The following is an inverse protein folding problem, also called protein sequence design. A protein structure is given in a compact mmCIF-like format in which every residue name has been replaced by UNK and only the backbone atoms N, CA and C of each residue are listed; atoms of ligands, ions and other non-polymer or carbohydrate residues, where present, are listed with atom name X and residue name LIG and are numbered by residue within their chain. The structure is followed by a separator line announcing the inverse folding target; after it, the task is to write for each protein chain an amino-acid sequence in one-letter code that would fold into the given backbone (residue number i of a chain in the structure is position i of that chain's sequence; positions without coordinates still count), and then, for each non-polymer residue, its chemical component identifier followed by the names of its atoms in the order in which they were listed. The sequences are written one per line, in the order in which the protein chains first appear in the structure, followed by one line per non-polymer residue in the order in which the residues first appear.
data_IF_420355079502
#
_entry.id   IF_420355079502
#
_cell.length_a   1.000
_cell.length_b   1.000
_cell.length_c   1.000
_cell.angle_alpha   90.00
_cell.angle_beta   90.00
_cell.angle_gamma   90.00
#
_symmetry.space_group_name_H-M   'P 1'
#
loop_
_entity.id
_entity.type
_entity.pdbx_description
1 polymer ?
#
# COMPACT_ATOMS: atom_id res chain seq x y z
N UNK A 1 32.10 -22.16 24.24
CA UNK A 1 31.56 -22.99 23.07
C UNK A 1 30.58 -21.23 23.16
N UNK A 2 30.49 -20.17 23.40
CA UNK A 2 29.76 -18.90 23.94
C UNK A 2 30.29 -17.95 23.49
N UNK A 3 31.34 -17.15 22.53
CA UNK A 3 32.13 -16.07 22.47
C UNK A 3 31.29 -15.18 21.26
N UNK A 4 30.78 -16.20 20.20
CA UNK A 4 30.21 -15.75 19.04
C UNK A 4 29.34 -14.93 18.38
N UNK A 5 28.37 -14.81 19.66
CA UNK A 5 27.44 -14.10 19.42
C UNK A 5 26.86 -12.78 20.30
N UNK A 6 28.27 -12.22 20.92
CA UNK A 6 28.29 -11.48 21.52
C UNK A 6 28.90 -10.34 20.13
N UNK A 7 29.71 -10.50 19.29
CA UNK A 7 30.74 -9.91 18.39
C UNK A 7 29.87 -9.45 17.57
N UNK A 8 28.64 -9.61 17.36
CA UNK A 8 27.48 -9.24 16.39
C UNK A 8 27.01 -8.24 16.81
N UNK A 9 26.29 -8.10 17.88
CA UNK A 9 25.96 -6.93 18.46
C UNK A 9 26.95 -5.63 18.62
N UNK A 10 28.11 -6.08 18.68
CA UNK A 10 29.49 -4.85 18.85
C UNK A 10 29.51 -4.27 17.54
N UNK A 11 29.27 -5.14 16.55
CA UNK A 11 29.42 -4.12 15.62
C UNK A 11 28.36 -3.51 14.46
N UNK A 12 26.98 -3.41 15.21
CA UNK A 12 25.91 -2.94 14.82
C UNK A 12 26.04 -1.46 15.51
N UNK A 13 26.91 -1.65 16.70
CA UNK A 13 27.18 -0.06 17.29
C UNK A 13 28.08 1.10 16.76
N UNK A 14 28.84 0.08 15.70
CA UNK A 14 29.85 1.13 15.00
C UNK A 14 29.48 2.21 14.13
N UNK A 15 28.28 2.12 14.07
CA UNK A 15 26.87 2.83 13.32
C UNK A 15 26.52 4.04 13.75
N UNK A 16 27.34 4.81 15.09
CA UNK A 16 27.27 5.87 16.20
C UNK A 16 25.47 6.55 16.52
N UNK A 17 24.12 5.63 16.29
CA UNK A 17 23.28 5.74 16.53
C UNK A 17 23.57 5.39 18.32
N UNK A 18 23.11 6.52 19.55
CA UNK A 18 23.08 6.31 20.30
C UNK A 18 21.31 5.78 20.40
N UNK A 19 21.02 4.75 20.11
CA UNK A 19 19.64 4.46 20.54
C UNK A 19 19.21 3.76 21.68
N UNK A 20 18.90 4.57 22.71
CA UNK A 20 18.22 3.88 23.94
C UNK A 20 17.54 2.75 23.64
N UNK A 21 17.62 1.83 24.45
CA UNK A 21 16.85 0.69 24.53
C UNK A 21 15.64 0.05 24.41
N UNK A 22 14.94 1.03 24.73
CA UNK A 22 13.41 1.60 24.72
C UNK A 22 13.22 1.94 22.94
N UNK A 23 13.70 2.82 22.48
CA UNK A 23 13.41 2.76 20.98
C UNK A 23 14.31 1.90 20.21
N UNK A 24 15.06 1.26 20.09
CA UNK A 24 14.89 0.06 19.77
C UNK A 24 14.22 -0.99 19.70
N UNK A 25 13.01 -1.02 20.85
CA UNK A 25 12.22 -2.66 20.66
C UNK A 25 11.22 -1.53 20.15
N UNK A 26 10.57 0.00 20.45
CA UNK A 26 9.78 0.58 19.60
C UNK A 26 9.89 0.40 17.93
N UNK A 27 11.08 0.48 17.53
CA UNK A 27 11.00 0.24 16.37
C UNK A 27 11.15 -0.83 15.75
N UNK A 28 11.86 -2.01 16.56
CA UNK A 28 11.80 -3.05 15.75
C UNK A 28 10.34 -4.23 15.97
N UNK A 29 9.49 -3.71 16.90
CA UNK A 29 8.22 -3.61 16.94
C UNK A 29 7.52 -3.30 16.07
N UNK A 30 7.52 -1.92 15.72
CA UNK A 30 6.83 -1.54 14.52
C UNK A 30 7.42 -2.01 13.25
N UNK A 31 8.60 -2.34 12.97
CA UNK A 31 8.95 -2.81 11.79
C UNK A 31 8.03 -4.40 11.62
N UNK A 32 7.87 -5.08 12.82
CA UNK A 32 7.59 -6.24 12.34
C UNK A 32 6.13 -6.22 12.59
N UNK A 33 5.24 -5.19 12.93
CA UNK A 33 3.34 -4.86 12.84
C UNK A 33 3.63 -4.41 11.18
N UNK A 34 4.55 -3.68 10.68
CA UNK A 34 4.24 -3.55 9.35
C UNK A 34 4.82 -4.44 8.44
N UNK A 35 5.47 -5.23 8.77
CA UNK A 35 5.88 -6.70 7.82
C UNK A 35 5.04 -7.52 8.06
N UNK A 36 4.10 -7.72 8.95
CA UNK A 36 2.79 -8.44 9.18
C UNK A 36 1.74 -8.03 8.44
N UNK A 37 1.52 -6.51 8.64
CA UNK A 37 0.81 -6.15 7.39
C UNK A 37 0.55 -6.05 5.91
N UNK A 38 1.82 -5.84 5.82
CA UNK A 38 2.40 -6.42 4.38
C UNK A 38 2.35 -7.95 3.92
N UNK A 39 2.65 -8.67 4.97
CA UNK A 39 2.73 -10.13 4.63
C UNK A 39 1.28 -10.76 4.56
N UNK A 40 0.16 -10.21 5.31
CA UNK A 40 -1.25 -10.68 5.12
C UNK A 40 -1.75 -10.29 3.97
N UNK A 41 -1.70 -9.14 3.32
CA UNK A 41 -2.13 -8.18 2.74
C UNK A 41 -1.27 -8.73 1.32
N UNK A 42 -0.01 -9.18 1.20
CA UNK A 42 0.32 -9.74 -0.08
C UNK A 42 -0.03 -11.28 0.02
N UNK A 43 -0.43 -12.03 0.98
CA UNK A 43 -0.63 -13.71 0.77
C UNK A 43 -2.11 -14.04 -0.75
N UNK A 44 -2.46 -13.11 -0.74
CA UNK A 44 -3.19 -13.68 -1.77
C UNK A 44 -2.80 -13.56 -3.15
N UNK A 45 -2.02 -12.95 -3.58
CA UNK A 45 -0.99 -13.38 -4.85
C UNK A 45 -0.83 -14.48 -5.06
N UNK A 46 -0.61 -15.42 -3.78
CA UNK A 46 -0.69 -17.41 -4.17
C UNK A 46 -1.64 -17.83 -4.81
N UNK A 47 -2.83 -17.61 -4.92
CA UNK A 47 -4.05 -17.89 -5.51
C UNK A 47 -3.91 -17.77 -7.55
N UNK A 48 -3.10 -16.36 -7.59
CA UNK A 48 -2.81 -16.02 -8.71
C UNK A 48 -2.53 -13.89 -8.66
N UNK A 49 -2.07 -14.19 -10.04
CA UNK A 49 -1.90 -12.59 -10.21
C UNK A 49 -2.93 -11.38 -10.56
N UNK A 50 -4.44 -11.70 -10.19
CA UNK A 50 -6.11 -11.34 -10.49
C UNK A 50 -6.52 -10.06 -9.47
N UNK A 51 -7.02 -9.45 -9.98
CA UNK A 51 -8.27 -8.50 -8.99
C UNK A 51 -8.96 -9.06 -8.38
N UNK A 52 -8.91 -9.27 -7.39
CA UNK A 52 -10.15 -9.77 -6.10
C UNK A 52 -11.30 -9.42 -6.47
N UNK A 53 -12.48 -9.89 -6.49
CA UNK A 53 -13.91 -9.17 -6.91
C UNK A 53 -13.89 -8.46 -8.17
N UNK A 54 -15.53 -7.97 -8.65
CA UNK A 54 -15.28 -7.65 -9.82
C UNK A 54 -14.58 -6.22 -9.88
N UNK A 55 -15.64 -5.27 -9.10
CA UNK A 55 -15.28 -3.72 -8.83
C UNK A 55 -14.01 -3.26 -8.99
N UNK A 56 -12.84 -3.96 -8.96
CA UNK A 56 -11.31 -3.27 -9.26
C UNK A 56 -11.34 -3.24 -10.14
N UNK A 57 -12.00 -4.16 -11.31
CA UNK A 57 -11.63 -4.26 -12.60
C UNK A 57 -12.41 -2.90 -13.37
N UNK A 58 -13.17 -2.49 -13.08
CA UNK A 58 -13.33 -0.79 -13.67
C UNK A 58 -12.71 0.15 -12.99
N UNK A 59 -12.05 0.15 -11.57
CA UNK A 59 -10.62 1.29 -11.54
C UNK A 59 -9.88 0.82 -12.33
N UNK A 60 -9.53 -0.74 -12.68
CA UNK A 60 -8.22 -0.78 -13.53
C UNK A 60 -8.48 -0.30 -14.97
N UNK A 61 -9.20 -0.43 -15.65
CA UNK A 61 -10.12 0.06 -16.43
C UNK A 61 -9.69 1.27 -16.88
N UNK A 62 -10.31 2.23 -15.84
CA UNK A 62 -10.24 3.85 -15.66
C UNK A 62 -8.66 3.92 -15.60
N UNK A 63 -7.88 3.36 -14.40
CA UNK A 63 -6.17 3.98 -14.72
C UNK A 63 -5.77 3.15 -16.06
N UNK A 64 -6.00 2.50 -16.81
CA UNK A 64 -5.80 2.22 -18.26
C UNK A 64 -6.22 3.10 -19.27
N UNK A 65 -7.06 3.84 -19.21
CA UNK A 65 -7.51 4.74 -19.65
C UNK A 65 -6.71 5.96 -19.62
N UNK A 66 -6.65 6.30 -18.63
CA UNK A 66 -5.77 7.63 -17.84
C UNK A 66 -3.97 7.12 -18.19
N UNK A 67 -3.60 6.06 -18.57
CA UNK A 67 -2.31 6.11 -18.82
C UNK A 67 -1.89 6.12 -20.62
N UNK A 68 -3.24 5.70 -21.19
CA UNK A 68 -3.30 5.91 -22.52
C UNK A 68 -3.33 6.74 -22.94
N UNK A 69 -4.66 7.95 -22.42
CA UNK A 69 -5.50 8.98 -23.54
C UNK A 69 -4.67 10.14 -22.53
N UNK A 70 -4.26 10.13 -21.11
CA UNK A 70 -3.69 11.01 -20.36
C UNK A 70 -4.69 11.67 -19.39
N UNK A 71 -4.24 12.64 -18.32
CA UNK A 71 -5.21 12.58 -17.05
C UNK A 71 -6.16 13.46 -17.30
N UNK A 72 -5.93 14.23 -18.63
CA UNK A 72 -6.74 15.29 -18.96
C UNK A 72 -8.23 15.02 -19.34
N UNK A 73 -8.10 13.60 -20.24
CA UNK A 73 -9.01 12.99 -21.19
C UNK A 73 -10.00 12.53 -20.35
N UNK A 74 -9.35 12.36 -18.91
CA UNK A 74 -10.50 12.41 -18.30
C UNK A 74 -11.89 12.47 -17.99
N UNK A 75 -11.29 13.69 -17.95
CA UNK A 75 -13.02 14.96 -17.77
C UNK A 75 -13.63 15.26 -18.90
N UNK A 76 -13.15 14.60 -20.26
CA UNK A 76 -14.15 14.73 -21.18
C UNK A 76 -14.28 13.09 -21.43
N UNK A 77 -14.34 12.37 -20.86
CA UNK A 77 -14.33 10.97 -20.63
C UNK A 77 -15.73 10.46 -21.11
N UNK A 78 -16.96 9.81 -22.31
CA UNK A 78 -17.56 9.20 -22.10
C UNK A 78 -17.27 8.10 -22.47
N UNK A 79 -18.26 6.69 -22.37
CA UNK A 79 -17.69 5.44 -21.88
C UNK A 79 -18.72 5.02 -22.82
N UNK A 80 -18.65 4.96 -24.01
CA UNK A 80 -19.94 4.07 -24.41
C UNK A 80 -19.65 2.09 -24.57
N UNK A 81 -19.08 1.70 -24.12
CA UNK A 81 -19.27 0.47 -23.74
C UNK A 81 -19.85 -0.27 -22.72
N UNK A 82 -19.95 1.15 -21.58
CA UNK A 82 -20.93 0.33 -20.46
C UNK A 82 -22.04 1.06 -20.55
N UNK A 83 -23.09 0.41 -20.23
CA UNK A 83 -24.58 0.86 -20.22
C UNK A 83 -24.97 1.04 -21.80
N UNK A 84 -25.00 0.18 -22.48
CA UNK A 84 -25.67 0.29 -23.79
C UNK A 84 -27.07 0.11 -24.01
N UNK A 85 -27.68 1.35 -24.91
CA UNK A 85 -27.07 1.93 -25.64
C UNK A 85 -26.72 3.11 -25.30
N UNK A 86 -27.07 3.67 -24.39
CA UNK A 86 -26.71 4.59 -23.44
C UNK A 86 -25.54 5.55 -23.36
N UNK A 87 -24.00 4.75 -22.51
CA UNK A 87 -23.16 4.77 -22.43
C UNK A 87 -23.25 5.56 -21.00
N UNK A 88 -21.87 5.85 -20.71
CA UNK A 88 -22.12 6.51 -19.41
C UNK A 88 -20.56 7.77 -19.39
N UNK A 89 -21.42 9.24 -18.59
CA UNK A 89 -20.39 10.32 -18.25
C UNK A 89 -19.49 9.66 -17.24
N UNK A 90 -18.37 9.56 -17.15
CA UNK A 90 -17.28 9.21 -16.60
C UNK A 90 -17.01 10.11 -15.38
N UNK A 91 -16.61 11.63 -15.75
CA UNK A 91 -16.24 12.21 -14.58
C UNK A 91 -17.66 12.85 -13.85
N UNK A 92 -18.94 12.75 -13.94
CA UNK A 92 -20.00 12.89 -13.19
C UNK A 92 -20.65 11.72 -12.74
N UNK A 93 -19.81 10.58 -12.93
CA UNK A 93 -20.42 9.02 -11.90
C UNK A 93 -18.98 8.41 -11.46
N UNK A 94 -18.06 8.61 -11.38
CA UNK A 94 -16.64 7.78 -11.01
C UNK A 94 -16.02 8.83 -10.39
N UNK A 95 -15.39 8.74 -9.24
CA UNK A 95 -14.10 9.26 -8.68
C UNK A 95 -12.61 9.06 -9.26
N UNK A 96 -11.88 10.21 -9.91
CA UNK A 96 -10.76 9.18 -10.50
C UNK A 96 -9.67 8.81 -9.24
N UNK A 97 -9.73 9.29 -7.80
CA UNK A 97 -8.65 9.74 -7.11
C UNK A 97 -7.46 7.90 -7.03
N UNK A 98 -8.30 6.86 -7.18
CA UNK A 98 -7.72 5.56 -6.85
C UNK A 98 -6.73 5.21 -8.61
N UNK A 99 -7.96 5.56 -9.53
CA UNK A 99 -7.02 5.20 -10.99
C UNK A 99 -6.08 6.24 -11.25
N UNK A 100 -6.53 7.22 -10.89
CA UNK A 100 -4.93 8.63 -10.99
C UNK A 100 -3.43 8.25 -10.02
N UNK A 101 -3.96 7.61 -8.87
CA UNK A 101 -2.91 7.54 -8.02
C UNK A 101 -2.25 6.13 -8.37
N UNK A 102 -3.22 5.10 -8.91
CA UNK A 102 -2.11 3.72 -9.44
C UNK A 102 -1.54 4.03 -11.14
N UNK A 103 -2.34 4.93 -11.33
CA UNK A 103 -1.70 5.47 -12.99
C UNK A 103 -0.41 6.14 -12.81
N UNK A 104 -0.15 7.19 -11.79
CA UNK A 104 0.96 8.02 -11.65
C UNK A 104 2.11 7.32 -10.92
N UNK A 105 1.91 6.24 -10.12
CA UNK A 105 2.52 5.18 -9.68
C UNK A 105 2.97 4.57 -10.59
N UNK A 106 2.46 4.04 -11.62
CA UNK A 106 2.95 3.12 -12.68
C UNK A 106 3.76 3.90 -13.90
N UNK A 107 3.32 5.10 -14.09
CA UNK A 107 3.88 6.07 -15.04
C UNK A 107 5.44 6.89 -14.27
N UNK A 108 5.41 6.98 -12.99
CA UNK A 108 6.89 7.34 -12.26
C UNK A 108 7.83 5.95 -12.51
N UNK A 109 6.86 4.24 -12.43
CA UNK A 109 8.30 3.55 -12.06
C UNK A 109 8.60 2.97 -13.92
N UNK A 110 7.64 3.03 -14.41
CA UNK A 110 7.96 3.35 -15.89
C UNK A 110 9.24 4.45 -16.24
N UNK A 111 8.92 5.63 -16.14
CA UNK A 111 10.13 6.64 -15.88
C UNK A 111 11.32 6.06 -15.56
N UNK A 112 11.44 5.35 -14.08
CA UNK A 112 12.81 5.13 -13.68
C UNK A 112 13.07 4.14 -14.65
N UNK A 113 12.38 3.85 -15.32
CA UNK A 113 12.99 2.17 -16.28
C UNK A 113 12.62 1.06 -15.76
N UNK A 114 11.89 0.71 -14.80
CA UNK A 114 11.13 -0.64 -14.53
C UNK A 114 10.21 -0.82 -15.40
N UNK A 115 10.59 -2.36 -15.71
CA UNK A 115 9.74 -2.77 -16.70
C UNK A 115 8.67 -3.99 -15.25
N UNK A 116 7.71 -2.58 -15.59
CA UNK A 116 6.24 -3.70 -14.71
C UNK A 116 4.99 -3.21 -15.35
N UNK A 117 4.22 -4.21 -15.34
CA UNK A 117 2.80 -4.00 -15.88
C UNK A 117 1.84 -3.09 -14.87
N UNK A 118 0.67 -2.29 -15.44
CA UNK A 118 0.15 -1.40 -14.70
C UNK A 118 -0.88 -2.30 -13.74
N UNK A 119 -1.35 -3.89 -14.21
CA UNK A 119 -2.21 -4.52 -13.60
C UNK A 119 -1.15 -4.83 -12.17
N UNK A 120 0.33 -5.25 -12.35
CA UNK A 120 1.36 -5.24 -11.17
C UNK A 120 1.18 -4.20 -9.81
N UNK A 121 0.97 -2.93 -10.22
CA UNK A 121 0.68 -1.72 -9.59
C UNK A 121 -0.30 -1.37 -8.92
N UNK A 122 -1.14 -1.76 -9.71
CA UNK A 122 -3.17 -1.87 -8.99
C UNK A 122 -3.06 -2.95 -8.41
N UNK A 123 -2.30 -4.36 -8.46
CA UNK A 123 -2.01 -5.24 -7.40
C UNK A 123 -1.75 -4.77 -6.30
N UNK A 124 -0.33 -4.67 -6.18
CA UNK A 124 0.34 -3.84 -5.07
C UNK A 124 -0.02 -2.66 -4.17
N UNK A 125 -0.66 -1.94 -4.82
CA UNK A 125 -1.82 -0.69 -4.66
C UNK A 125 -2.24 -0.55 -3.18
N UNK A 126 -3.19 -1.89 -3.09
CA UNK A 126 -3.96 -1.53 -1.95
C UNK A 126 -2.84 -2.56 -0.74
N UNK A 127 -2.16 -3.07 -1.27
CA UNK A 127 -0.82 -3.33 -0.15
C UNK A 127 -0.35 -2.44 0.45
N UNK A 128 0.48 -1.74 -0.41
CA UNK A 128 1.20 -0.53 0.55
C UNK A 128 0.33 0.62 1.16
N UNK A 129 -0.95 0.86 0.39
CA UNK A 129 -1.61 1.59 1.10
C UNK A 129 -1.83 1.02 2.49
N UNK A 130 -2.61 -0.18 2.28
CA UNK A 130 -2.97 -1.10 3.75
C UNK A 130 -1.92 -0.81 5.04
N UNK A 131 -0.42 -0.95 4.60
CA UNK A 131 0.55 -1.11 5.01
C UNK A 131 1.10 0.07 5.22
N UNK A 132 0.98 1.19 4.92
CA UNK A 132 0.99 2.82 5.40
C UNK A 132 0.04 3.13 6.15
N UNK A 133 -0.95 2.89 5.94
CA UNK A 133 -1.86 2.79 6.91
C UNK A 133 -1.93 2.71 8.21
N UNK A 134 -1.16 1.32 8.47
CA UNK A 134 -1.07 0.80 9.92
C UNK A 134 0.41 2.37 10.63
N UNK A 135 1.27 2.12 9.73
CA UNK A 135 2.48 3.64 9.77
C UNK A 135 1.91 4.44 10.65
N UNK A 136 0.52 5.34 9.76
CA UNK A 136 0.12 6.62 10.07
C UNK A 136 -0.91 6.15 11.40
N UNK A 137 -1.56 5.11 11.72
CA UNK A 137 -2.45 4.47 12.71
C UNK A 137 -0.95 5.13 14.18
N UNK A 138 -0.10 4.32 13.94
CA UNK A 138 1.21 4.40 14.81
C UNK A 138 1.19 5.67 15.10
N UNK A 139 1.50 6.68 14.18
CA UNK A 139 1.67 7.79 14.41
C UNK A 139 0.62 8.73 15.40
N UNK A 140 -0.51 8.26 14.94
CA UNK A 140 -1.47 9.32 15.26
C UNK A 140 -1.82 8.58 16.76
N UNK A 141 -2.12 7.11 16.94
CA UNK A 141 -1.82 6.85 18.46
C UNK A 141 -0.82 7.40 19.27
N UNK A 142 -0.14 7.26 18.95
CA UNK A 142 1.00 7.86 19.63
C UNK A 142 1.63 9.69 20.07
N UNK A 143 0.54 10.21 19.28
CA UNK A 143 0.06 11.87 19.57
C UNK A 143 -1.03 11.36 20.71
N UNK A 144 -2.14 10.93 20.62
CA UNK A 144 -3.30 11.02 21.70
C UNK A 144 -2.22 9.90 22.96
N UNK A 145 -1.91 9.01 23.27
CA UNK A 145 -1.86 8.07 24.28
C UNK A 145 -0.53 7.49 24.38
N UNK A 146 0.32 8.11 23.50
CA UNK A 146 1.60 7.99 23.89
C UNK A 146 2.80 6.66 22.64
N UNK A 147 3.39 6.33 22.80
CA UNK A 147 4.07 5.51 22.01
C UNK A 147 3.58 3.82 21.80
N UNK A 148 3.07 3.73 23.12
CA UNK A 148 2.72 2.45 23.08
C UNK A 148 0.89 2.09 22.60
N UNK A 149 0.20 2.69 22.95
CA UNK A 149 -0.75 3.00 22.39
C UNK A 149 -1.22 2.86 20.80
N UNK A 150 0.40 4.02 20.28
CA UNK A 150 0.68 3.96 18.59
C UNK A 150 0.82 2.70 18.61
N UNK A 151 1.35 2.31 19.06
CA UNK A 151 2.17 0.32 18.59
C UNK A 151 0.89 -0.66 18.86
N UNK A 152 -0.16 -0.69 19.72
CA UNK A 152 -1.37 -1.63 19.54
C UNK A 152 -2.49 -0.70 18.83
N UNK A 153 -2.27 -0.08 18.98
CA UNK A 153 -3.29 0.29 17.53
C UNK A 153 -3.15 -0.11 16.27
N UNK A 154 -1.76 0.57 16.19
CA UNK A 154 -1.21 -0.43 14.55
C UNK A 154 -1.29 -1.44 14.41
N UNK A 155 -0.65 -2.67 15.43
CA UNK A 155 -0.79 -3.91 15.69
C UNK A 155 -2.02 -4.55 15.48
N UNK A 156 -3.41 -3.93 16.22
CA UNK A 156 -4.80 -4.18 15.82
C UNK A 156 -5.34 -4.38 14.32
N UNK A 157 -5.00 -2.87 14.02
CA UNK A 157 -5.31 -2.48 12.43
C UNK A 157 -4.54 -3.38 11.61
N UNK A 158 -3.41 -4.07 11.75
CA UNK A 158 -2.16 -4.54 10.73
C UNK A 158 -3.13 -6.40 10.79
N UNK A 159 -3.87 -6.56 11.77
CA UNK A 159 -4.43 -7.77 11.96
C UNK A 159 -6.00 -8.05 11.49
N UNK A 160 -6.24 -6.84 11.71
CA UNK A 160 -8.18 -6.70 11.20
C UNK A 160 -8.71 -7.43 10.14
N UNK A 161 -9.11 -8.79 10.13
CA UNK A 161 -9.64 -9.17 9.26
C UNK A 161 -10.65 -8.76 8.16
N UNK A 162 -11.38 -7.61 8.97
CA UNK A 162 -12.54 -6.62 8.46
C UNK A 162 -11.73 -5.84 7.26
N UNK A 163 -10.52 -5.25 7.62
CA UNK A 163 -9.93 -4.11 6.83
C UNK A 163 -8.61 -5.46 5.91
N UNK A 164 -8.62 -6.08 6.49
CA UNK A 164 -7.70 -6.60 5.35
C UNK A 164 -8.78 -7.23 4.02
N UNK A 165 -9.78 -7.82 4.14
CA UNK A 165 -10.53 -8.25 3.48
C UNK A 165 -10.96 -7.04 2.65
N UNK A 166 -10.58 -6.23 2.35
CA UNK A 166 -10.52 -4.76 2.02
C UNK A 166 -9.92 -3.65 0.98
N UNK A 167 -8.49 -4.43 1.55
CA UNK A 167 -7.09 -3.77 1.05
C UNK A 167 -6.26 -5.16 0.52
#
# INVERSE_FOLDING_TARGET
MGGRLKGGFQRLSGLGIPLSSRRLVEVSALLLILFTAFTLRFLPIRWGPYLAAYDPYFQYRMAEYVVENGFQSWFTWYDDMSWYPIGRNMPRTAYPGVAFSGASIYLFLKGLGLDVSLLTVCLLFPVVMGTLTCLILYFFGRDIGGREVGLFASFFLAINNAFIGRT
#
